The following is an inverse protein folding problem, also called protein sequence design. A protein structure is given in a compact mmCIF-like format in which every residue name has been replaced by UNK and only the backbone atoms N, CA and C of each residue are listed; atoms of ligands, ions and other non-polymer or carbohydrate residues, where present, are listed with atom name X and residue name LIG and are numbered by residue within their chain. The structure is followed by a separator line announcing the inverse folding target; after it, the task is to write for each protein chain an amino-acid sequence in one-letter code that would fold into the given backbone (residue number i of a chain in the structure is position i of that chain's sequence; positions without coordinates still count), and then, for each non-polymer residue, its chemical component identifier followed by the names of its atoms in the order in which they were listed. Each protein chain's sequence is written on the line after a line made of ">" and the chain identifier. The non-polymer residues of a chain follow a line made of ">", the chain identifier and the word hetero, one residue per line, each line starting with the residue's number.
data_IF_260690707422
#
_entry.id   IF_260690707422
#
_cell.length_a   1.000
_cell.length_b   1.000
_cell.length_c   1.000
_cell.angle_alpha   90.00
_cell.angle_beta   90.00
_cell.angle_gamma   90.00
#
_symmetry.space_group_name_H-M   'P 1'
#
loop_
_entity.id
_entity.type
_entity.pdbx_description
1 polymer ?
#
# COMPACT_ATOMS: atom_id res chain seq x y z
N UNK A 1 18.71 -27.77 -0.53
CA UNK A 1 17.46 -28.03 -0.04
C UNK A 1 16.80 -29.64 0.25
N UNK A 2 16.14 -29.10 1.30
CA UNK A 2 15.48 -30.28 1.63
C UNK A 2 14.09 -30.79 0.86
N UNK A 3 13.51 -31.86 0.46
CA UNK A 3 12.49 -32.10 -0.46
C UNK A 3 11.22 -32.03 -0.32
N UNK A 4 10.74 -31.09 1.28
CA UNK A 4 9.48 -30.42 1.09
C UNK A 4 9.64 -29.43 0.67
N UNK A 5 10.97 -28.65 0.86
CA UNK A 5 10.59 -26.81 0.41
C UNK A 5 10.62 -27.39 -0.80
N UNK A 6 11.04 -27.91 -1.64
CA UNK A 6 11.20 -28.19 -2.87
C UNK A 6 9.51 -28.81 -3.42
N UNK A 7 8.90 -29.34 -2.80
CA UNK A 7 7.31 -29.97 -3.29
C UNK A 7 6.88 -28.72 -2.85
N UNK A 8 7.34 -27.94 -1.49
CA UNK A 8 6.42 -26.62 -1.58
C UNK A 8 6.25 -25.54 -2.40
N UNK A 9 7.84 -25.45 -3.13
CA UNK A 9 8.17 -24.69 -3.84
C UNK A 9 7.21 -24.64 -5.47
N UNK A 10 7.11 -26.21 -5.70
CA UNK A 10 6.91 -27.04 -6.98
C UNK A 10 5.32 -26.88 -6.98
N UNK A 11 4.54 -26.92 -5.63
CA UNK A 11 2.99 -27.13 -5.10
C UNK A 11 3.05 -25.20 -5.39
N UNK A 12 3.81 -24.33 -5.19
CA UNK A 12 3.58 -23.05 -5.21
C UNK A 12 3.46 -22.39 -6.64
N UNK A 13 4.23 -22.87 -7.18
CA UNK A 13 4.34 -22.90 -9.05
C UNK A 13 3.40 -23.41 -9.57
N UNK A 14 2.55 -24.17 -9.33
CA UNK A 14 1.65 -25.10 -10.64
C UNK A 14 0.41 -24.85 -9.68
N UNK A 15 -0.53 -24.88 -8.63
CA UNK A 15 -1.45 -24.63 -8.41
C UNK A 15 -2.32 -23.41 -8.50
N UNK A 16 -3.87 -23.54 -9.17
CA UNK A 16 -4.27 -23.12 -10.06
C UNK A 16 -5.53 -22.15 -8.87
N UNK A 17 -5.45 -22.54 -7.35
CA UNK A 17 -6.35 -21.47 -6.36
C UNK A 17 -5.51 -21.23 -5.67
N UNK A 18 -4.18 -20.34 -5.49
CA UNK A 18 -3.91 -20.02 -5.07
C UNK A 18 -4.08 -18.31 -3.89
N UNK A 19 -4.51 -18.36 -2.94
CA UNK A 19 -4.88 -16.92 -2.28
C UNK A 19 -3.25 -15.93 -2.42
N UNK A 20 -4.06 -14.66 -2.87
CA UNK A 20 -3.22 -13.48 -3.56
C UNK A 20 -2.41 -13.25 -2.48
N UNK A 21 -2.68 -13.37 -1.32
CA UNK A 21 -1.61 -12.97 -0.34
C UNK A 21 -0.08 -14.23 -0.09
N UNK A 22 -0.60 -15.10 -0.69
CA UNK A 22 0.56 -16.46 -0.79
C UNK A 22 1.15 -15.60 -1.79
N UNK A 23 0.88 -15.51 -3.16
CA UNK A 23 1.52 -14.79 -4.43
C UNK A 23 2.36 -13.75 -3.65
N UNK A 24 1.85 -12.82 -3.10
CA UNK A 24 2.33 -11.07 -2.64
C UNK A 24 3.97 -11.68 -1.56
N UNK A 25 3.61 -13.08 -0.64
CA UNK A 25 4.51 -13.55 0.27
C UNK A 25 5.94 -13.91 -1.14
N UNK A 26 5.35 -15.03 -1.62
CA UNK A 26 6.07 -15.75 -2.48
C UNK A 26 7.23 -14.36 -3.21
N UNK A 27 6.71 -13.01 -4.03
CA UNK A 27 7.73 -12.54 -4.74
C UNK A 27 8.80 -11.53 -3.55
N UNK A 28 7.61 -11.23 -2.19
CA UNK A 28 8.61 -10.44 -1.44
C UNK A 28 9.51 -11.27 -0.46
N UNK A 29 9.87 -12.82 -0.55
CA UNK A 29 10.46 -13.76 -0.26
C UNK A 29 12.24 -13.72 -0.67
N UNK A 30 13.14 -13.28 0.02
CA UNK A 30 14.57 -13.23 -0.58
C UNK A 30 15.02 -14.57 -0.50
N UNK A 31 14.13 -15.40 -0.04
CA UNK A 31 15.06 -16.67 -0.53
C UNK A 31 14.77 -17.28 -1.96
N UNK A 32 13.73 -17.18 -2.39
CA UNK A 32 13.51 -17.41 -3.60
C UNK A 32 14.07 -17.29 -4.79
N UNK A 33 14.59 -18.34 -5.73
CA UNK A 33 15.51 -17.70 -6.04
C UNK A 33 14.61 -16.77 -7.42
N UNK A 34 15.39 -15.57 -8.10
CA UNK A 34 14.94 -14.61 -9.22
C UNK A 34 14.22 -15.82 -10.43
N UNK A 35 15.07 -16.64 -10.75
CA UNK A 35 14.01 -17.53 -12.08
C UNK A 35 13.19 -18.85 -11.39
N UNK A 36 12.81 -18.60 -10.12
CA UNK A 36 11.36 -19.35 -9.72
C UNK A 36 10.15 -17.95 -9.71
N UNK A 37 10.70 -16.86 -9.59
CA UNK A 37 10.20 -15.42 -9.69
C UNK A 37 9.39 -15.13 -10.78
N UNK A 38 10.18 -15.46 -11.75
CA UNK A 38 10.13 -14.95 -13.02
C UNK A 38 9.38 -16.03 -13.80
N UNK A 39 9.74 -17.24 -13.55
CA UNK A 39 8.44 -18.68 -13.95
C UNK A 39 6.83 -18.21 -13.14
N UNK A 40 7.47 -18.08 -11.97
CA UNK A 40 5.88 -17.96 -11.17
C UNK A 40 4.80 -16.51 -11.73
N UNK A 41 5.24 -15.96 -12.38
CA UNK A 41 5.07 -14.33 -13.07
C UNK A 41 4.35 -14.54 -14.29
N UNK A 42 5.09 -15.12 -15.04
CA UNK A 42 4.61 -15.98 -16.43
C UNK A 42 3.51 -16.64 -15.95
N UNK A 43 3.41 -17.23 -15.26
CA UNK A 43 2.09 -18.02 -15.40
C UNK A 43 1.04 -17.49 -14.70
N UNK A 44 1.13 -16.54 -13.76
CA UNK A 44 0.02 -16.19 -13.02
C UNK A 44 -0.34 -14.88 -13.52
N UNK A 45 0.99 -13.90 -14.54
CA UNK A 45 0.01 -12.64 -15.38
C UNK A 45 -0.76 -13.79 -16.53
N UNK A 46 0.02 -14.67 -17.57
CA UNK A 46 -0.75 -15.50 -18.44
C UNK A 46 -2.96 -15.39 -17.26
N UNK A 47 -2.67 -16.26 -16.71
CA UNK A 47 -3.84 -16.51 -16.09
C UNK A 47 -4.46 -15.44 -15.77
N UNK A 48 -4.28 -13.97 -15.22
CA UNK A 48 -4.76 -12.82 -14.96
C UNK A 48 -5.09 -12.42 -16.46
N UNK A 49 -4.14 -12.30 -17.23
CA UNK A 49 -4.96 -11.54 -19.04
C UNK A 49 -5.92 -12.66 -19.28
N UNK A 50 -5.83 -13.58 -18.66
CA UNK A 50 -6.85 -14.58 -19.46
C UNK A 50 -8.29 -14.32 -19.16
N UNK A 51 -8.52 -13.63 -17.91
CA UNK A 51 -9.82 -13.66 -16.76
C UNK A 51 -9.97 -12.17 -16.97
N UNK A 52 -9.34 -11.25 -17.87
CA UNK A 52 -9.49 -10.02 -17.84
C UNK A 52 -10.41 -9.49 -18.32
N UNK A 53 -11.22 -8.94 -18.15
CA UNK A 53 -12.76 -7.76 -18.87
C UNK A 53 -11.74 -6.93 -20.19
N UNK A 54 -11.98 -7.42 -21.25
CA UNK A 54 -11.36 -6.56 -22.07
C UNK A 54 -12.32 -5.41 -22.41
N UNK A 55 -13.82 -5.39 -22.19
CA UNK A 55 -14.55 -4.16 -22.18
C UNK A 55 -14.52 -3.01 -21.91
N UNK A 56 -13.12 -2.16 -22.60
CA UNK A 56 -12.94 -0.88 -21.86
C UNK A 56 -12.58 -0.41 -23.19
N UNK A 57 -13.53 0.64 -23.82
CA UNK A 57 -13.56 0.85 -25.07
C UNK A 57 -12.82 2.16 -25.59
N UNK A 58 -12.87 3.04 -24.19
CA UNK A 58 -11.98 4.28 -24.01
C UNK A 58 -10.91 4.56 -24.01
N UNK A 59 -9.90 3.65 -24.36
CA UNK A 59 -8.70 3.51 -24.42
C UNK A 59 -8.03 3.86 -25.84
N UNK A 60 -7.09 4.66 -26.11
CA UNK A 60 -6.63 5.00 -27.08
C UNK A 60 -6.28 3.59 -28.08
N UNK A 61 -6.34 3.80 -29.52
CA UNK A 61 -5.54 3.29 -30.58
C UNK A 61 -4.86 3.38 -31.28
N UNK A 62 -4.04 4.37 -31.02
CA UNK A 62 -2.24 4.32 -31.39
C UNK A 62 -2.06 5.28 -30.52
N UNK A 63 -0.40 5.37 -30.49
CA UNK A 63 0.41 5.92 -29.41
C UNK A 63 0.41 7.07 -29.65
N UNK A 64 0.52 7.85 -30.46
CA UNK A 64 0.38 9.19 -30.81
C UNK A 64 -1.30 9.91 -29.84
N UNK A 65 -2.41 9.16 -29.59
CA UNK A 65 -3.17 9.81 -29.09
C UNK A 65 -3.46 9.28 -27.71
N UNK A 66 -2.22 8.82 -26.83
CA UNK A 66 -2.07 8.58 -25.96
C UNK A 66 -1.43 9.69 -24.69
N UNK A 67 -1.13 10.96 -25.37
CA UNK A 67 -0.95 12.02 -24.53
C UNK A 67 -1.77 12.97 -24.14
N UNK A 68 -2.46 12.77 -25.51
CA UNK A 68 -3.80 13.58 -25.30
C UNK A 68 -4.82 13.02 -24.59
N UNK A 69 -4.82 12.27 -24.76
CA UNK A 69 -6.14 10.86 -23.62
C UNK A 69 -5.66 11.33 -22.66
N UNK A 70 -4.41 10.78 -21.50
CA UNK A 70 -3.95 11.22 -20.39
C UNK A 70 -4.10 12.78 -19.71
N UNK A 71 -4.15 13.46 -20.72
CA UNK A 71 -4.22 15.21 -20.63
C UNK A 71 -5.70 15.33 -20.47
N UNK A 72 -6.76 15.23 -21.36
CA UNK A 72 -8.17 14.94 -20.66
C UNK A 72 -8.33 14.48 -20.27
N UNK A 73 -8.41 13.26 -19.45
CA UNK A 73 -8.66 12.36 -18.17
C UNK A 73 -7.96 12.99 -16.85
N UNK A 74 -6.77 13.25 -16.95
CA UNK A 74 -6.27 14.55 -15.92
C UNK A 74 -7.01 16.21 -15.72
N UNK A 75 -7.76 16.85 -16.37
CA UNK A 75 -8.17 17.91 -16.87
C UNK A 75 -9.20 17.45 -16.06
N UNK A 76 -10.02 16.39 -16.35
CA UNK A 76 -11.38 16.19 -15.76
C UNK A 76 -11.54 15.49 -14.16
N UNK A 77 -10.10 14.39 -13.58
CA UNK A 77 -9.99 14.40 -12.46
C UNK A 77 -9.70 16.04 -11.89
N UNK A 78 -8.96 17.05 -12.38
CA UNK A 78 -8.94 18.31 -11.69
C UNK A 78 -10.06 19.03 -11.89
N UNK A 79 -11.08 18.93 -12.76
CA UNK A 79 -12.23 19.47 -12.36
C UNK A 79 -13.21 19.22 -11.29
N UNK A 80 -12.77 18.10 -11.20
CA UNK A 80 -13.97 17.08 -9.82
C UNK A 80 -13.63 17.63 -8.50
N UNK A 81 -12.34 17.92 -8.86
CA UNK A 81 -11.38 18.06 -7.50
C UNK A 81 -11.94 19.51 -6.98
N UNK A 82 -12.13 20.38 -7.67
CA UNK A 82 -12.58 21.40 -7.72
C UNK A 82 -13.34 21.93 -7.44
N UNK A 83 -14.55 21.30 -8.06
CA UNK A 83 -15.58 21.02 -7.30
C UNK A 83 -16.42 20.17 -5.85
N UNK A 84 -15.53 19.84 -5.76
CA UNK A 84 -15.30 18.98 -4.28
C UNK A 84 -14.88 20.66 -3.34
N UNK A 85 -14.16 20.76 -4.00
CA UNK A 85 -13.31 21.90 -2.87
C UNK A 85 -14.21 22.63 -2.40
N UNK A 86 -14.98 23.27 -3.52
CA UNK A 86 -16.04 24.43 -3.67
C UNK A 86 -17.72 23.95 -2.67
N UNK A 87 -17.75 22.18 -2.24
CA UNK A 87 -18.65 22.06 -1.65
C UNK A 87 -18.09 21.82 -0.60
N UNK A 88 -16.41 21.66 -0.17
CA UNK A 88 -15.90 21.79 1.33
C UNK A 88 -16.23 23.33 2.07
N UNK A 89 -15.38 24.15 1.11
CA UNK A 89 -15.60 25.93 1.32
C UNK A 89 -17.43 25.92 1.68
N UNK A 90 -18.41 26.10 1.19
CA UNK A 90 -19.60 26.14 1.53
C UNK A 90 -19.94 24.68 2.30
N UNK A 91 -19.48 24.71 3.00
CA UNK A 91 -19.38 23.81 4.76
C UNK A 91 -20.01 22.69 4.14
N UNK A 92 -19.78 21.56 3.24
CA UNK A 92 -20.03 20.04 3.31
C UNK A 92 -19.02 19.84 4.15
N UNK A 93 -19.76 18.40 4.67
CA UNK A 93 -18.76 17.56 5.44
C UNK A 93 -17.55 16.60 4.28
N UNK A 94 -16.83 16.36 4.99
CA UNK A 94 -15.91 15.42 4.37
C UNK A 94 -16.62 14.20 3.86
N UNK A 95 -16.27 14.01 2.27
CA UNK A 95 -16.97 12.92 1.36
C UNK A 95 -16.32 10.93 1.36
N UNK A 96 -15.20 11.40 2.12
CA UNK A 96 -14.30 9.96 2.08
C UNK A 96 -14.20 9.63 3.31
N UNK A 97 -13.38 10.28 3.94
CA UNK A 97 -13.31 10.02 5.86
C UNK A 97 -14.39 10.94 6.91
N UNK A 98 -15.44 10.44 7.09
CA UNK A 98 -15.85 11.38 7.95
C UNK A 98 -15.33 11.30 9.83
N UNK A 99 -14.88 10.60 10.04
CA UNK A 99 -13.90 10.17 11.27
C UNK A 99 -12.52 9.61 10.91
N UNK A 100 -11.93 9.73 12.05
CA UNK A 100 -10.36 9.34 12.25
C UNK A 100 -10.44 7.29 12.19
N UNK A 101 -11.25 6.53 12.26
CA UNK A 101 -11.35 5.34 12.35
C UNK A 101 -11.71 5.07 11.25
N UNK A 102 -12.32 6.01 10.50
CA UNK A 102 -12.51 5.70 8.71
C UNK A 102 -11.48 5.81 7.97
N UNK A 103 -10.68 6.61 8.12
CA UNK A 103 -9.34 7.13 7.43
C UNK A 103 -8.57 5.53 7.95
N UNK A 104 -8.56 5.56 9.10
CA UNK A 104 -7.57 4.47 9.47
C UNK A 104 -8.12 2.78 8.78
N UNK A 105 -9.02 2.21 8.74
CA UNK A 105 -9.92 1.68 8.12
C UNK A 105 -9.29 1.66 6.40
N UNK A 106 -9.22 2.44 5.67
CA UNK A 106 -8.48 2.73 4.42
C UNK A 106 -7.23 2.64 4.59
N UNK A 107 -6.92 3.03 5.06
CA UNK A 107 -5.31 3.26 5.26
C UNK A 107 -4.86 1.61 5.68
N UNK A 108 -5.04 0.82 6.78
CA UNK A 108 -4.34 -0.35 6.80
C UNK A 108 -5.24 -1.07 5.41
N UNK A 109 -6.61 -1.12 5.30
CA UNK A 109 -6.91 -2.33 3.91
C UNK A 109 -6.06 -1.54 2.53
N UNK A 110 -5.53 -0.47 2.25
CA UNK A 110 -5.07 -0.52 1.23
C UNK A 110 -3.80 -0.71 0.98
N UNK A 111 -2.81 -1.03 2.20
CA UNK A 111 -1.39 -1.47 2.72
C UNK A 111 -0.69 -2.52 1.62
N UNK A 112 -1.40 -3.79 1.58
CA UNK A 112 -0.71 -4.53 0.61
C UNK A 112 -0.50 -3.97 -0.32
N UNK A 113 -1.26 -3.27 -1.19
CA UNK A 113 -1.18 -2.58 -2.54
C UNK A 113 0.22 -1.36 -2.49
N UNK A 114 -0.07 -0.35 -1.44
CA UNK A 114 0.53 0.56 -1.06
C UNK A 114 2.54 -0.01 -0.82
N UNK A 115 2.37 -0.92 0.11
CA UNK A 115 3.73 -1.43 0.27
C UNK A 115 4.59 -1.53 -1.12
N UNK A 116 3.66 -2.23 -2.07
CA UNK A 116 4.72 -2.77 -3.15
C UNK A 116 4.87 -1.71 -3.87
N UNK A 117 4.65 -0.33 -3.93
CA UNK A 117 4.68 0.91 -5.00
C UNK A 117 6.12 0.76 -5.97
N UNK A 118 5.68 1.63 -6.81
CA UNK A 118 6.68 1.20 -8.42
C UNK A 118 6.90 -0.38 -8.64
N UNK A 119 6.79 -1.65 -7.67
CA UNK A 119 7.35 -3.03 -7.70
C UNK A 119 7.38 -3.24 -9.68
N UNK A 120 6.47 -2.68 -10.04
CA UNK A 120 6.46 -3.30 -11.42
C UNK A 120 7.33 -3.15 -12.32
N UNK A 121 7.75 -1.57 -12.20
CA UNK A 121 9.16 -1.31 -13.12
C UNK A 121 10.51 -2.10 -12.65
N UNK A 122 10.65 -2.76 -11.53
CA UNK A 122 11.68 -3.33 -11.54
C UNK A 122 12.50 -4.33 -12.37
N UNK A 123 11.81 -5.14 -13.14
CA UNK A 123 11.85 -6.04 -14.45
C UNK A 123 12.70 -5.12 -15.24
N UNK A 124 12.37 -3.56 -15.55
CA UNK A 124 13.14 -3.05 -16.55
C UNK A 124 14.39 -2.50 -16.57
N UNK A 125 14.81 -2.46 -14.83
CA UNK A 125 16.27 -2.58 -13.92
C UNK A 125 17.51 -3.43 -15.08
N UNK A 126 16.84 -4.24 -15.51
CA UNK A 126 17.72 -4.95 -16.04
C UNK A 126 18.45 -4.47 -17.64
N UNK A 127 17.53 -3.61 -18.18
CA UNK A 127 17.50 -2.86 -19.91
C UNK A 127 18.23 -1.63 -19.05
N UNK A 128 19.38 -1.04 -17.65
CA UNK A 128 19.73 0.04 -17.55
C UNK A 128 20.57 0.64 -18.32
N UNK A 129 21.45 -0.10 -19.56
CA UNK A 129 22.14 0.49 -20.44
C UNK A 129 21.14 0.49 -21.95
N UNK A 130 20.37 0.37 -21.81
CA UNK A 130 19.14 0.75 -22.92
C UNK A 130 18.46 1.82 -23.06
N UNK A 131 18.44 3.29 -23.81
CA UNK A 131 18.10 4.46 -23.92
C UNK A 131 16.38 4.12 -23.36
N UNK A 132 15.99 3.59 -24.59
CA UNK A 132 14.17 3.14 -24.48
C UNK A 132 14.21 3.18 -23.09
N UNK A 133 14.59 2.41 -22.36
CA UNK A 133 14.12 2.09 -20.42
C UNK A 133 14.09 3.27 -20.03
N UNK A 134 15.33 4.59 -20.42
CA UNK A 134 15.81 5.52 -19.24
C UNK A 134 14.39 5.66 -18.36
N UNK A 135 13.36 6.61 -19.29
CA UNK A 135 12.53 7.41 -18.57
C UNK A 135 11.37 6.19 -17.56
N UNK A 136 11.49 5.10 -17.90
CA UNK A 136 10.55 4.23 -17.00
C UNK A 136 11.91 3.57 -16.00
N UNK A 137 13.28 3.47 -15.89
CA UNK A 137 14.07 3.73 -14.63
C UNK A 137 14.06 4.31 -14.22
N UNK A 138 14.10 5.81 -14.61
CA UNK A 138 13.45 7.03 -13.66
C UNK A 138 12.67 7.30 -12.90
N UNK A 139 11.41 6.99 -13.50
CA UNK A 139 10.39 6.79 -12.74
C UNK A 139 10.64 5.65 -11.57
N UNK A 140 11.12 4.48 -11.85
CA UNK A 140 11.50 3.63 -10.58
C UNK A 140 12.15 3.89 -9.70
N UNK A 141 13.12 5.03 -10.03
CA UNK A 141 14.29 5.37 -9.00
C UNK A 141 13.96 6.30 -8.09
N UNK A 142 13.01 7.31 -8.65
CA UNK A 142 11.82 8.43 -7.98
C UNK A 142 11.17 7.86 -7.60
N UNK A 143 10.29 6.54 -7.56
CA UNK A 143 9.55 5.69 -6.43
C UNK A 143 10.30 5.52 -5.64
N UNK A 144 11.79 5.14 -5.17
CA UNK A 144 12.29 4.35 -4.59
C UNK A 144 12.87 5.53 -3.76
N UNK A 145 13.09 6.93 -4.04
CA UNK A 145 12.99 8.13 -3.23
C UNK A 145 14.25 8.88 -3.38
N UNK A 146 14.54 8.10 -4.90
CA UNK A 146 16.10 8.46 -5.20
C UNK A 146 17.11 8.28 -4.02
N UNK A 147 16.79 6.93 -3.26
CA UNK A 147 18.07 6.15 -2.33
C UNK A 147 17.48 7.13 -0.77
N UNK A 148 16.62 7.97 -0.62
CA UNK A 148 16.18 9.07 0.12
C UNK A 148 15.39 8.42 1.20
N UNK A 149 15.16 8.13 2.54
CA UNK A 149 14.45 7.20 3.62
C UNK A 149 13.00 8.55 3.34
N UNK A 150 13.08 9.62 2.94
CA UNK A 150 12.07 10.47 3.63
C UNK A 150 11.37 10.71 2.49
N UNK A 151 11.99 10.12 1.00
CA UNK A 151 11.39 9.94 -0.08
C UNK A 151 10.95 8.70 -0.31
N UNK A 152 11.05 7.66 -0.33
CA UNK A 152 10.68 6.47 -0.63
C UNK A 152 9.09 5.93 0.00
N UNK A 153 8.82 6.07 -1.62
CA UNK A 153 7.41 5.63 -0.97
C UNK A 153 6.88 4.39 -0.22
N UNK A 154 7.41 3.05 -0.30
CA UNK A 154 6.83 2.17 0.87
C UNK A 154 7.51 2.12 2.08
N UNK A 155 8.60 2.88 2.11
CA UNK A 155 8.95 3.37 3.66
C UNK A 155 8.38 4.91 4.51
N UNK A 156 7.54 5.59 3.44
CA UNK A 156 6.66 6.73 3.87
C UNK A 156 5.35 6.16 4.56
N UNK A 157 4.88 5.32 3.82
CA UNK A 157 3.96 4.82 4.10
C UNK A 157 4.10 3.88 5.22
N UNK A 158 4.72 2.71 5.03
CA UNK A 158 5.16 2.10 6.74
C UNK A 158 5.10 2.73 8.24
N UNK A 159 6.18 3.97 7.68
CA UNK A 159 5.90 4.91 8.44
C UNK A 159 4.43 5.20 9.48
N UNK A 160 3.80 5.69 8.12
CA UNK A 160 2.61 6.17 8.33
C UNK A 160 1.77 5.01 8.90
N UNK A 161 1.62 4.07 8.73
CA UNK A 161 0.71 2.95 9.61
C UNK A 161 1.25 2.65 10.86
N UNK A 162 2.84 2.42 11.07
CA UNK A 162 3.35 2.44 11.96
C UNK A 162 3.04 3.40 13.48
N UNK A 163 2.95 4.95 13.09
CA UNK A 163 2.90 5.49 13.72
C UNK A 163 1.02 5.84 14.14
N UNK A 164 0.47 5.62 13.42
CA UNK A 164 -0.97 5.17 13.62
C UNK A 164 -1.35 4.03 14.65
N UNK A 165 -0.20 3.40 14.54
CA UNK A 165 -0.19 1.91 15.90
C UNK A 165 -1.48 0.92 14.44
N UNK A 166 -1.37 0.82 12.86
CA UNK A 166 -2.24 0.02 12.09
C UNK A 166 -1.18 -1.20 11.99
N UNK A 167 -0.03 -1.18 12.46
CA UNK A 167 0.83 -2.67 11.33
C UNK A 167 -0.02 -4.21 11.75
N UNK A 168 -0.87 -4.01 12.95
CA UNK A 168 -1.47 -5.43 13.11
C UNK A 168 -2.98 -5.64 12.13
N UNK A 169 -3.17 -4.24 12.17
CA UNK A 169 -4.74 -4.47 11.22
C UNK A 169 -4.22 -4.78 9.50
N UNK A 170 -2.88 -4.74 9.31
CA UNK A 170 -2.75 -5.01 7.77
C UNK A 170 -1.97 -6.28 7.81
N UNK A 171 -2.16 -7.05 8.25
CA UNK A 171 -1.56 -8.42 8.37
C UNK A 171 -2.13 -9.82 8.27
N UNK A 172 -3.84 -9.19 8.50
CA UNK A 172 -4.76 -10.01 8.49
C UNK A 172 -6.13 -10.34 7.83
N UNK A 173 -6.09 -9.14 6.42
CA UNK A 173 -6.69 -8.68 5.56
C UNK A 173 -7.42 -9.80 4.81
N UNK A 174 -8.82 -9.73 4.33
CA UNK A 174 -9.49 -10.44 3.49
C UNK A 174 -8.42 -10.85 1.95
N UNK A 175 -8.05 -11.90 1.33
CA UNK A 175 -7.30 -11.90 0.28
C UNK A 175 -7.21 -11.88 -0.97
N UNK A 176 -9.07 -10.53 -1.28
CA UNK A 176 -9.10 -9.84 -2.19
C UNK A 176 -8.58 -8.44 -2.33
N UNK A 177 -8.14 -8.21 -1.09
CA UNK A 177 -6.82 -6.53 -0.58
C UNK A 177 -5.47 -6.98 -1.10
N UNK A 178 -5.34 -8.09 -1.58
CA UNK A 178 -3.67 -8.58 -1.75
C UNK A 178 -3.45 -8.67 -3.24
N UNK A 179 -4.95 -8.49 -4.00
CA UNK A 179 -5.07 -9.18 -5.53
C UNK A 179 -3.68 -7.87 -6.37
N UNK A 180 -4.34 -6.80 -6.12
CA UNK A 180 -3.41 -5.45 -6.66
C UNK A 180 -1.92 -5.51 -6.58
N UNK A 181 -1.07 -6.02 -5.32
CA UNK A 181 -0.09 -6.36 -4.53
C UNK A 181 1.03 -7.29 -5.62
N UNK A 182 -0.35 -8.41 -5.88
CA UNK A 182 0.57 -9.52 -6.47
C UNK A 182 0.58 -9.58 -8.24
N UNK A 183 -0.12 -8.29 -8.67
CA UNK A 183 0.28 -8.40 -9.76
C UNK A 183 1.23 -7.19 -9.95
N UNK A 184 1.30 -6.25 -9.06
CA UNK A 184 2.56 -5.39 -9.19
C UNK A 184 3.48 -5.98 -8.97
N UNK A 185 3.85 -7.26 -8.09
CA UNK A 185 5.38 -7.37 -7.83
C UNK A 185 5.07 -9.21 -8.97
N UNK A 186 4.25 -9.24 -9.39
CA UNK A 186 4.78 -10.67 -10.84
C UNK A 186 5.00 -9.58 -11.82
N UNK A 187 4.53 -8.06 -12.44
CA UNK A 187 5.47 -7.69 -12.99
C UNK A 187 6.46 -7.26 -12.87
N UNK A 188 7.21 -6.87 -11.42
CA UNK A 188 8.31 -6.89 -10.88
C UNK A 188 9.80 -8.00 -11.97
N UNK A 189 9.10 -9.04 -11.94
CA UNK A 189 9.30 -10.08 -12.51
C UNK A 189 9.17 -11.02 -13.87
N UNK A 190 8.23 -10.02 -14.68
CA UNK A 190 7.63 -10.71 -15.30
C UNK A 190 8.84 -10.79 -16.50
N UNK A 191 9.06 -11.67 -17.96
CA UNK A 191 10.30 -12.09 -18.55
C UNK A 191 9.70 -10.76 -20.03
N UNK A 192 10.32 -10.37 -20.60
CA UNK A 192 10.18 -9.63 -21.92
C UNK A 192 9.31 -9.50 -22.28
N UNK A 193 8.44 -10.95 -23.00
CA UNK A 193 7.39 -10.80 -23.28
C UNK A 193 6.67 -9.26 -23.07
N UNK A 194 6.63 -9.48 -21.51
CA UNK A 194 5.16 -8.43 -21.04
C UNK A 194 5.89 -7.18 -20.77
N UNK A 195 6.93 -6.62 -21.76
CA UNK A 195 7.14 -5.70 -22.13
C UNK A 195 6.07 -4.53 -22.22
N UNK A 196 5.45 -4.30 -23.02
CA UNK A 196 3.78 -3.91 -23.51
C UNK A 196 2.91 -3.90 -21.97
N UNK A 197 2.91 -4.87 -21.75
CA UNK A 197 1.93 -4.78 -20.46
C UNK A 197 2.41 -4.16 -19.25
N UNK A 198 3.50 -4.11 -18.88
CA UNK A 198 4.59 -3.77 -17.96
C UNK A 198 3.88 -2.12 -18.37
N UNK A 199 4.73 -1.75 -19.24
CA UNK A 199 4.26 -0.02 -20.11
C UNK A 199 3.00 0.86 -19.78
N UNK A 200 1.65 -0.41 -19.81
CA UNK A 200 0.57 -0.59 -20.27
C UNK A 200 0.42 0.24 -18.51
N UNK A 201 0.73 -0.98 -18.01
CA UNK A 201 0.47 -0.78 -16.36
C UNK A 201 0.81 0.22 -15.79
N UNK A 202 1.92 0.51 -15.90
CA UNK A 202 2.96 2.14 -15.76
C UNK A 202 1.58 3.08 -16.18
N UNK A 203 1.75 2.98 -17.31
CA UNK A 203 0.84 4.64 -17.67
C UNK A 203 -0.96 4.77 -17.21
N UNK A 204 -1.40 3.23 -16.68
CA UNK A 204 -2.37 3.32 -16.23
C UNK A 204 -2.11 4.00 -14.08
N UNK A 205 -1.23 3.45 -14.18
CA UNK A 205 -0.85 4.10 -12.91
C UNK A 205 -0.45 5.31 -12.61
N UNK A 206 0.33 6.14 -13.87
CA UNK A 206 0.27 7.54 -13.44
C UNK A 206 -0.68 8.52 -13.73
N UNK A 207 -1.55 8.33 -13.64
CA UNK A 207 -2.69 8.74 -13.82
C UNK A 207 -3.27 9.33 -12.33
N UNK A 208 -3.28 10.66 -12.40
CA UNK A 208 -3.72 11.19 -11.28
C UNK A 208 -4.98 10.90 -10.81
N UNK A 209 -5.53 9.76 -9.87
CA UNK A 209 -6.91 9.90 -9.85
C UNK A 209 -7.60 10.54 -8.64
N UNK A 210 -8.76 11.07 -8.73
CA UNK A 210 -9.63 11.92 -8.06
C UNK A 210 -9.43 11.88 -6.37
N UNK A 211 -9.51 10.38 -6.57
CA UNK A 211 -9.35 9.81 -4.52
C UNK A 211 -7.98 10.36 -3.99
N UNK A 212 -6.74 10.30 -4.96
CA UNK A 212 -5.56 10.79 -4.12
C UNK A 212 -5.76 12.43 -3.40
N UNK A 213 -6.37 13.59 -4.59
CA UNK A 213 -6.49 14.22 -4.16
C UNK A 213 -7.68 14.24 -2.90
N UNK A 214 -8.43 14.04 -2.67
CA UNK A 214 -9.74 13.91 -1.75
C UNK A 214 -8.84 13.32 -0.63
N UNK A 215 -8.48 12.54 -0.74
CA UNK A 215 -7.71 11.38 0.36
C UNK A 215 -6.50 12.33 1.28
N UNK A 216 -5.34 12.78 0.27
CA UNK A 216 -4.65 13.63 0.97
C UNK A 216 -5.30 15.37 1.94
N UNK A 217 -6.14 15.61 1.13
CA UNK A 217 -6.85 16.89 1.49
C UNK A 217 -7.80 16.48 3.09
N UNK A 218 -8.12 15.09 3.01
CA UNK A 218 -9.10 15.06 4.10
C UNK A 218 -8.31 14.31 5.22
N UNK A 219 -6.89 13.26 5.09
CA UNK A 219 -5.95 13.40 5.78
C UNK A 219 -5.34 14.31 6.70
N UNK A 220 -5.07 15.57 6.13
CA UNK A 220 -4.77 16.96 6.24
C UNK A 220 -5.64 17.58 7.45
N UNK A 221 -6.89 17.21 7.26
CA UNK A 221 -7.64 18.02 8.31
C UNK A 221 -8.28 17.39 9.43
N UNK A 222 -8.02 15.66 9.07
CA UNK A 222 -7.88 14.58 10.36
C UNK A 222 -6.30 15.01 11.23
N UNK A 223 -5.50 15.69 10.81
CA UNK A 223 -4.13 15.74 11.45
C UNK A 223 -3.17 14.62 11.17
N UNK A 224 -3.68 13.53 10.15
CA UNK A 224 -2.92 12.29 9.82
C UNK A 224 -1.97 12.56 8.96
N UNK A 225 -0.85 12.72 8.58
CA UNK A 225 0.69 12.52 7.91
C UNK A 225 -0.11 12.18 6.49
N UNK A 226 -0.14 12.91 5.25
CA UNK A 226 -0.41 12.38 4.05
C UNK A 226 0.63 12.70 3.31
N UNK A 227 1.89 12.65 3.71
CA UNK A 227 3.11 12.95 2.99
C UNK A 227 3.61 12.41 1.25
N UNK A 228 3.04 10.43 1.45
CA UNK A 228 2.80 9.30 0.50
C UNK A 228 1.58 9.88 -0.45
N UNK A 229 0.65 10.99 0.01
CA UNK A 229 -0.32 10.78 -0.79
C UNK A 229 -0.09 11.82 -1.47
N UNK A 230 0.54 12.54 -0.76
CA UNK A 230 0.95 14.23 -1.44
C UNK A 230 2.42 14.19 -2.66
N UNK A 231 3.27 12.69 -2.31
CA UNK A 231 4.05 12.90 -3.14
C UNK A 231 3.41 12.60 -4.87
N UNK A 232 2.44 11.69 -4.71
CA UNK A 232 2.22 11.37 -6.07
C UNK A 232 1.11 12.52 -6.90
N UNK A 233 0.69 13.36 -5.81
CA UNK A 233 0.16 14.84 -6.50
C UNK A 233 1.72 15.78 -7.39
N UNK A 234 2.15 15.39 -6.43
CA UNK A 234 2.92 16.51 -7.16
C UNK A 234 4.32 15.60 -8.01
N UNK A 235 4.52 14.39 -8.26
CA UNK A 235 5.26 13.90 -9.24
C UNK A 235 5.23 12.75 -10.49
N UNK A 236 3.83 13.01 -10.19
CA UNK A 236 2.85 12.18 -11.16
C UNK A 236 2.02 13.55 -11.65
N UNK A 237 2.55 14.49 -12.33
CA UNK A 237 1.95 15.75 -13.17
C UNK A 237 2.01 15.49 -14.43
N UNK A 238 1.45 15.94 -15.45
CA UNK A 238 1.47 16.50 -16.81
C UNK A 238 2.38 17.06 -17.40
N UNK A 239 3.22 18.05 -17.19
CA UNK A 239 4.11 18.95 -17.46
C UNK A 239 5.41 18.29 -17.74
N UNK A 240 5.87 18.03 -16.34
CA UNK A 240 7.31 17.36 -16.05
C UNK A 240 7.41 16.35 -15.21
N UNK A 241 6.19 15.44 -15.25
CA UNK A 241 6.41 14.55 -13.98
C UNK A 241 6.36 13.30 -14.29
N UNK A 242 5.83 12.00 -14.12
CA UNK A 242 5.52 10.56 -14.23
C UNK A 242 4.71 10.38 -15.16
N UNK A 243 3.70 11.36 -15.25
CA UNK A 243 3.00 11.04 -16.54
C UNK A 243 3.41 11.14 -17.86
N UNK A 244 4.20 12.43 -18.13
CA UNK A 244 4.93 12.41 -19.08
C UNK A 244 5.77 11.87 -19.92
N UNK A 245 7.12 11.30 -18.51
CA UNK A 245 7.82 10.46 -19.21
C UNK A 245 7.34 9.22 -19.37
N UNK A 246 6.60 8.45 -18.56
CA UNK A 246 5.48 7.22 -19.34
C UNK A 246 4.94 7.68 -20.51
N UNK A 247 4.39 8.77 -20.88
CA UNK A 247 4.04 8.76 -22.77
C UNK A 247 5.24 9.02 -23.24
N UNK A 248 6.50 9.65 -22.78
CA UNK A 248 7.68 9.12 -23.76
C UNK A 248 8.35 7.99 -24.02
N UNK A 249 8.15 7.64 -23.01
CA UNK A 249 8.99 5.66 -22.55
C UNK A 249 8.24 4.82 -23.40
N UNK A 250 6.53 4.65 -23.74
CA UNK A 250 6.07 4.20 -24.93
C UNK A 250 6.10 4.90 -25.84
N UNK A 251 6.14 5.99 -26.16
CA UNK A 251 6.27 6.45 -27.69
C UNK A 251 7.83 5.95 -28.26
N UNK A 252 9.04 6.31 -27.55
CA UNK A 252 9.88 5.52 -27.72
C UNK A 252 10.35 3.83 -27.90
N UNK A 253 9.44 3.06 -27.14
CA UNK A 253 9.08 1.73 -26.80
C UNK A 253 8.67 1.09 -28.22
N UNK A 254 7.47 1.94 -28.86
CA UNK A 254 6.88 1.41 -29.92
C UNK A 254 7.74 1.79 -31.46
N UNK A 255 8.17 2.20 -31.63
CA UNK A 255 9.36 2.63 -32.46
C UNK A 255 9.91 1.27 -32.98
N UNK A 256 9.92 0.38 -31.80
CA UNK A 256 11.14 -1.16 -31.52
C UNK A 256 10.39 -2.22 -32.15
N UNK A 257 8.76 -2.17 -32.19
CA UNK A 257 7.35 -2.97 -32.62
C UNK A 257 7.08 -2.52 -33.61
N UNK A 258 7.62 -3.73 -34.55
CA UNK A 258 6.92 -3.76 -36.05
C UNK A 258 5.60 -3.75 -36.10
N UNK A 259 4.63 -4.62 -35.00
CA UNK A 259 3.20 -4.77 -35.37
C UNK A 259 2.74 -4.14 -34.51
N UNK A 260 2.39 -2.62 -34.41
CA UNK A 260 1.86 -1.53 -33.61
C UNK A 260 0.47 -2.34 -32.85
N UNK A 261 -0.53 -2.74 -33.38
CA UNK A 261 -1.81 -3.13 -33.07
C UNK A 261 -1.45 -4.20 -32.56
N UNK A 262 -0.57 -5.09 -32.24
CA UNK A 262 -0.41 -5.77 -31.49
C UNK A 262 0.09 -5.01 -30.15
N UNK A 263 1.24 -3.82 -30.03
CA UNK A 263 1.99 -3.39 -29.02
C UNK A 263 0.92 -2.26 -28.26
N UNK A 264 -0.14 -1.82 -29.43
CA UNK A 264 -1.37 -1.05 -28.31
C UNK A 264 -2.50 -2.13 -27.64
N UNK A 265 -2.20 -3.59 -28.46
CA UNK A 265 -3.10 -4.43 -27.63
C UNK A 265 -2.82 -5.13 -25.73
N UNK A 266 -1.76 -5.07 -25.88
CA UNK A 266 -0.57 -5.56 -25.08
C UNK A 266 -0.85 -4.17 -24.19
N UNK A 267 -0.34 -3.19 -24.86
CA UNK A 267 -0.44 -1.98 -23.47
C UNK A 267 -1.53 -1.63 -23.15
N UNK A 268 -2.84 -2.17 -23.52
CA UNK A 268 -4.25 -2.22 -23.05
C UNK A 268 -4.35 -2.70 -22.18
N UNK A 269 -4.08 -4.19 -22.12
CA UNK A 269 -3.91 -5.30 -21.29
C UNK A 269 -3.03 -4.77 -19.85
N UNK A 270 -1.71 -4.08 -20.02
CA UNK A 270 -1.27 -3.82 -19.06
C UNK A 270 -1.96 -2.67 -17.85
N UNK A 271 -2.70 -1.89 -19.21
CA UNK A 271 -3.70 -0.79 -18.66
C UNK A 271 -5.06 -1.24 -17.63
N UNK A 272 -5.66 -2.06 -17.95
CA UNK A 272 -6.50 -2.79 -17.51
C UNK A 272 -5.90 -3.82 -16.15
N UNK A 273 -4.79 -4.44 -16.06
CA UNK A 273 -4.42 -4.44 -14.88
C UNK A 273 -4.04 -3.98 -14.07
N UNK A 274 -3.58 -2.88 -14.26
CA UNK A 274 -3.46 -1.66 -13.39
C UNK A 274 -5.10 -1.59 -12.53
N UNK A 275 -6.28 -1.37 -13.02
CA UNK A 275 -7.83 -1.80 -12.68
C UNK A 275 -7.90 -2.98 -11.49
N UNK A 276 -7.57 -3.90 -11.58
CA UNK A 276 -7.82 -5.23 -10.93
C UNK A 276 -7.70 -4.74 -9.71
N UNK A 277 -8.62 -6.49 -9.02
CA UNK A 277 -8.92 -6.08 -7.46
C UNK A 277 -9.77 -5.10 -6.93
N UNK A 278 -9.69 -5.17 -5.30
CA UNK A 278 -10.61 -4.03 -4.85
C UNK A 278 -9.84 -2.65 -5.17
N UNK A 279 -10.25 -1.80 -5.83
CA UNK A 279 -9.72 -0.41 -5.92
C UNK A 279 -9.93 0.78 -4.61
N UNK A 280 -9.01 1.28 -4.66
CA UNK A 280 -9.39 2.62 -3.28
C UNK A 280 -10.86 2.79 -3.00
N UNK A 281 -11.08 3.21 -4.60
CA UNK A 281 -12.86 4.06 -4.68
C UNK A 281 -13.83 2.91 -3.64
N UNK A 282 -13.51 1.50 -4.37
CA UNK A 282 -14.23 0.23 -3.48
C UNK A 282 -14.00 0.78 -2.15
N UNK A 283 -12.71 0.40 -1.53
CA UNK A 283 -12.62 0.57 -0.03
C UNK A 283 -13.20 1.81 0.45
N UNK A 284 -12.98 2.92 0.04
CA UNK A 284 -13.81 4.15 0.67
C UNK A 284 -15.13 3.75 1.00
N UNK A 285 -15.65 3.17 -0.39
CA UNK A 285 -17.09 3.13 -0.45
C UNK A 285 -17.77 2.03 0.47
N UNK A 286 -16.82 1.09 1.02
CA UNK A 286 -17.24 -0.03 1.70
C UNK A 286 -16.40 -0.14 3.18
N UNK A 287 -16.46 1.01 3.82
CA UNK A 287 -15.32 1.13 5.02
C UNK A 287 -17.13 1.44 5.95
N UNK A 288 -16.76 0.36 7.16
CA UNK A 288 -17.32 0.06 8.33
C UNK A 288 -17.09 -0.08 9.94
N UNK A 289 -16.88 1.36 10.14
CA UNK A 289 -16.41 1.50 11.64
C UNK A 289 -17.12 -0.03 12.61
N UNK A 290 -18.39 -0.35 12.22
CA UNK A 290 -19.30 -1.27 13.78
C UNK A 290 -18.55 -2.55 13.12
N UNK A 291 -18.20 -2.66 11.99
CA UNK A 291 -17.51 -4.32 11.27
C UNK A 291 -16.47 -4.07 12.26
N UNK A 292 -15.45 -3.44 12.06
CA UNK A 292 -14.20 -3.33 12.38
C UNK A 292 -13.95 -3.15 14.20
N UNK A 293 -14.88 -2.59 14.91
CA UNK A 293 -15.35 -2.68 16.12
C UNK A 293 -15.81 -3.99 16.69
N UNK A 294 -16.91 -4.82 16.13
CA UNK A 294 -16.69 -6.01 16.42
C UNK A 294 -15.63 -7.06 16.09
N UNK A 295 -14.89 -6.95 14.98
CA UNK A 295 -13.74 -7.71 15.07
C UNK A 295 -13.09 -7.80 15.78
N UNK A 296 -12.87 -6.28 16.18
CA UNK A 296 -11.69 -6.00 17.69
C UNK A 296 -12.37 -6.82 18.83
N UNK A 297 -13.56 -6.94 19.29
CA UNK A 297 -13.95 -7.48 20.25
C UNK A 297 -14.24 -9.01 20.40
N UNK A 298 -13.96 -9.46 18.77
CA UNK A 298 -13.87 -10.76 18.91
C UNK A 298 -12.46 -11.27 18.78
N UNK A 299 -11.94 -10.29 18.85
CA UNK A 299 -10.46 -10.73 18.83
C UNK A 299 -10.07 -10.66 20.47
N UNK A 300 -10.62 -9.74 20.87
CA UNK A 300 -9.89 -9.71 22.72
C UNK A 300 -11.08 -10.61 23.20
N UNK A 301 -12.30 -11.22 22.78
CA UNK A 301 -12.33 -12.14 23.33
C UNK A 301 -11.84 -13.48 23.51
N UNK A 302 -10.89 -13.65 22.61
CA UNK A 302 -10.36 -15.17 22.09
C UNK A 302 -8.93 -15.51 23.48
N UNK A 303 -8.43 -14.31 23.83
CA UNK A 303 -7.80 -13.88 25.40
C UNK A 303 -8.68 -13.89 26.33
N UNK A 304 -9.44 -13.37 26.48
CA UNK A 304 -10.26 -12.31 27.88
C UNK A 304 -11.36 -13.38 28.35
N UNK A 305 -11.41 -14.42 27.65
CA UNK A 305 -12.53 -15.08 28.00
C UNK A 305 -12.54 -16.19 29.56
N UNK A 306 -11.09 -16.06 30.29
CA UNK A 306 -11.00 -16.46 30.97
C UNK A 306 -10.41 -15.50 32.01
N UNK A 307 -10.21 -13.97 32.30
CA UNK A 307 -9.45 -13.52 32.61
C UNK A 307 -10.18 -12.54 33.83
N UNK A 308 -12.20 -12.79 33.20
CA UNK A 308 -12.98 -11.34 34.39
C UNK A 308 -13.42 -12.65 35.50
N UNK A 309 -14.26 -11.49 36.21
CA UNK A 309 -14.42 -12.37 37.80
C UNK A 309 -16.05 -12.91 37.56
N UNK A 310 -16.42 -13.93 38.05
CA UNK A 310 -17.51 -14.76 37.60
C UNK A 310 -18.78 -14.38 38.68
N UNK A 311 -18.25 -12.93 39.17
CA UNK A 311 -19.39 -12.13 40.00
C UNK A 311 -19.77 -10.99 38.90
N UNK A 312 -19.59 -10.37 38.10
CA UNK A 312 -19.95 -9.78 37.16
C UNK A 312 -20.84 -10.64 36.17
N UNK A 313 -22.05 -10.55 36.30
CA UNK A 313 -22.88 -10.92 35.54
C UNK A 313 -23.97 -9.69 34.77
N UNK A 314 -24.02 -10.07 33.28
CA UNK A 314 -25.06 -9.52 32.93
C UNK A 314 -25.94 -10.54 31.83
N UNK A 315 -27.43 -10.34 32.24
CA UNK A 315 -28.70 -11.38 32.39
C UNK A 315 -28.25 -12.30 32.52
N UNK A 316 -27.99 -12.41 33.84
CA UNK A 316 -27.68 -13.92 34.54
C UNK A 316 -26.78 -14.27 34.10
N UNK A 317 -25.76 -14.00 32.81
CA UNK A 317 -24.78 -14.77 32.54
C UNK A 317 -23.11 -14.04 32.41
N UNK A 318 -21.80 -15.12 33.06
CA UNK A 318 -21.04 -14.14 33.47
C UNK A 318 -20.11 -13.08 32.02
N UNK A 319 -19.20 -12.36 32.25
CA UNK A 319 -18.60 -12.23 31.63
C UNK A 319 -17.45 -13.20 30.47
N UNK A 320 -17.16 -14.25 31.48
CA UNK A 320 -16.88 -14.80 30.31
C UNK A 320 -16.94 -15.85 29.22
N UNK A 321 -18.77 -16.18 30.17
CA UNK A 321 -19.52 -17.05 29.76
C UNK A 321 -19.56 -16.33 28.28
N UNK A 322 -20.22 -15.33 28.07
CA UNK A 322 -20.48 -14.31 27.20
C UNK A 322 -19.23 -14.22 25.75
N UNK A 323 -18.09 -14.27 26.38
CA UNK A 323 -16.54 -14.57 25.48
C UNK A 323 -16.32 -15.96 24.76
N UNK A 324 -17.53 -16.56 25.43
CA UNK A 324 -16.62 -17.97 24.79
C UNK A 324 -17.09 -18.58 24.11
N UNK A 325 -17.70 -18.18 23.33
CA UNK A 325 -18.35 -18.34 21.53
C UNK A 325 -18.49 -16.83 20.76
N UNK A 326 -17.77 -17.14 19.34
CA UNK A 326 -18.10 -16.17 18.85
C UNK A 326 -19.25 -15.13 18.77
N UNK A 327 -20.46 -16.08 18.59
CA UNK A 327 -21.30 -15.75 17.71
C UNK A 327 -22.18 -14.55 18.93
N UNK A 328 -21.60 -15.44 20.33
CA UNK A 328 -22.17 -14.67 21.57
C UNK A 328 -21.33 -13.73 21.92
N UNK A 329 -20.57 -12.59 21.32
CA UNK A 329 -19.88 -11.23 21.32
C UNK A 329 -20.87 -10.80 20.93
N UNK A 330 -21.13 -10.46 19.67
CA UNK A 330 -22.43 -9.54 19.17
C UNK A 330 -23.21 -9.43 19.90
N UNK A 331 -23.98 -10.55 20.66
CA UNK A 331 -25.41 -10.64 21.37
C UNK A 331 -25.01 -9.92 22.81
N UNK A 332 -23.72 -9.86 23.39
CA UNK A 332 -23.35 -9.51 24.12
C UNK A 332 -22.89 -7.83 24.18
N UNK A 333 -21.88 -7.17 23.22
CA UNK A 333 -22.31 -5.94 22.68
C UNK A 333 -23.75 -5.28 22.66
N UNK A 334 -24.71 -6.32 22.13
CA UNK A 334 -26.33 -5.66 22.32
C UNK A 334 -26.73 -5.82 23.74
N UNK A 335 -26.30 -6.57 24.26
CA UNK A 335 -26.73 -6.51 25.82
C UNK A 335 -26.00 -4.74 26.22
N UNK A 336 -24.76 -4.46 26.40
CA UNK A 336 -24.27 -3.86 26.75
C UNK A 336 -24.86 -2.66 25.96
N UNK A 337 -25.54 -2.30 24.85
CA UNK A 337 -26.19 -0.88 24.75
C UNK A 337 -27.27 -0.90 25.36
N UNK A 338 -28.28 -1.82 24.97
CA UNK A 338 -29.23 -2.04 25.76
C UNK A 338 -29.41 -1.46 27.41
N UNK A 339 -28.20 -2.47 28.45
CA UNK A 339 -28.40 -1.32 29.72
C UNK A 339 -27.43 -0.44 29.94
N UNK A 340 -27.18 0.10 29.03
CA UNK A 340 -26.28 1.55 29.12
C UNK A 340 -25.02 1.71 29.11
N UNK A 341 -24.25 1.11 29.14
CA UNK A 341 -22.93 0.85 29.25
C UNK A 341 -22.29 1.50 28.06
N UNK A 342 -22.70 1.13 26.92
CA UNK A 342 -22.72 1.62 25.59
C UNK A 342 -23.66 2.74 25.36
N UNK A 343 -23.57 3.80 25.07
CA UNK A 343 -24.61 4.74 24.46
C UNK A 343 -23.93 5.36 23.07
N UNK A 344 -24.20 5.00 22.31
CA UNK A 344 -24.46 5.37 20.67
C UNK A 344 -24.23 6.28 20.44
N UNK A 345 -24.21 7.31 19.71
CA UNK A 345 -24.11 8.69 19.23
C UNK A 345 -24.53 9.62 20.51
N UNK A 346 -23.42 9.47 21.20
CA UNK A 346 -23.25 10.30 22.80
C UNK A 346 -21.53 10.46 23.00
N UNK A 347 -21.44 11.36 23.31
CA UNK A 347 -20.22 11.80 24.05
C UNK A 347 -19.39 10.45 24.57
N UNK A 348 -18.81 9.80 24.25
CA UNK A 348 -18.36 8.62 24.96
C UNK A 348 -17.85 8.41 26.08
N UNK A 349 -17.26 9.53 26.60
CA UNK A 349 -17.03 9.67 28.59
C UNK A 349 -18.42 9.74 28.44
N UNK A 350 -19.74 9.60 28.63
CA UNK A 350 -20.92 9.36 29.13
C UNK A 350 -21.07 7.19 28.79
N UNK A 351 -20.14 6.87 28.34
CA UNK A 351 -20.29 5.40 28.52
C UNK A 351 -19.39 5.21 29.54
N UNK A 352 -19.76 4.01 30.24
CA UNK A 352 -19.35 3.01 31.34
C UNK A 352 -18.31 2.15 30.40
N UNK A 353 -18.45 1.49 29.65
CA UNK A 353 -17.72 0.78 28.81
C UNK A 353 -16.14 1.69 28.54
N UNK A 354 -16.82 2.51 27.97
CA UNK A 354 -15.22 3.60 27.92
C UNK A 354 -14.64 4.04 28.29
N UNK A 355 -15.08 4.18 29.49
CA UNK A 355 -14.27 4.58 31.09
C UNK A 355 -13.40 3.65 31.14
N UNK A 356 -14.09 2.52 31.47
CA UNK A 356 -13.14 1.17 31.65
C UNK A 356 -12.01 0.55 30.89
N UNK A 357 -11.83 1.37 29.74
CA UNK A 357 -10.76 0.78 28.90
C UNK A 357 -9.85 2.11 28.61
N UNK A 358 -10.55 3.77 28.97
CA UNK A 358 -9.56 4.75 28.66
C UNK A 358 -9.36 4.91 29.41
N UNK A 359 -9.80 5.00 31.05
CA UNK A 359 -9.04 6.05 32.24
C UNK A 359 -8.22 4.79 32.83
N UNK A 360 -7.05 5.47 33.70
CA UNK A 360 -5.71 4.87 34.02
C UNK A 360 -6.00 4.03 35.05
N UNK A 361 -7.18 4.54 35.97
CA UNK A 361 -7.66 3.06 37.04
C UNK A 361 -8.77 2.50 36.34
N UNK A 362 -8.93 2.76 35.14
CA UNK A 362 -9.45 1.70 34.70
C UNK A 362 -8.87 0.42 34.93
N UNK A 363 -10.31 -0.75 35.02
CA UNK A 363 -10.05 -2.16 35.29
C UNK A 363 -9.53 -3.09 34.23
N UNK A 364 -9.72 -2.15 32.55
CA UNK A 364 -9.28 -2.67 31.62
C UNK A 364 -8.26 -2.20 30.75
N UNK A 365 -7.72 -1.22 31.53
CA UNK A 365 -6.72 0.00 30.93
C UNK A 365 -5.87 -0.72 31.02
N UNK A 366 -4.75 -0.88 28.94
CA UNK A 366 -4.34 -1.44 28.65
C UNK A 366 -4.66 -2.73 27.59
N UNK A 367 -5.90 -3.20 27.89
CA UNK A 367 -6.35 -4.40 26.95
C UNK A 367 -6.85 -3.90 25.61
N UNK A 368 -6.91 -2.58 25.19
CA UNK A 368 -6.82 -2.02 24.19
C UNK A 368 -5.78 -1.26 23.92
N UNK A 369 -5.32 -1.13 22.84
CA UNK A 369 -4.54 0.10 22.03
C UNK A 369 -4.76 0.89 21.32
N UNK A 370 -3.89 1.92 20.98
CA UNK A 370 -4.54 3.41 20.98
C UNK A 370 -5.20 2.97 19.40
N UNK A 371 -4.96 2.58 18.38
CA UNK A 371 -5.66 2.41 17.06
C UNK A 371 -7.28 1.76 17.40
N UNK A 372 -7.04 0.74 18.58
CA UNK A 372 -8.35 -0.12 18.80
C UNK A 372 -9.41 0.86 19.07
N UNK A 373 -8.82 2.01 20.51
CA UNK A 373 -9.55 2.69 21.11
C UNK A 373 -10.24 3.90 20.75
N UNK A 374 -9.67 4.50 19.22
CA UNK A 374 -10.12 4.94 18.21
C UNK A 374 -11.21 4.32 17.72
N UNK A 375 -11.25 3.34 17.06
CA UNK A 375 -12.62 2.60 16.52
C UNK A 375 -13.44 2.52 17.23
N UNK A 376 -13.05 2.27 18.86
CA UNK A 376 -14.45 2.18 19.82
C UNK A 376 -14.62 3.60 19.88
N UNK A 377 -13.63 4.58 19.79
CA UNK A 377 -14.40 6.19 20.34
C UNK A 377 -15.72 6.59 19.02
N UNK A 378 -15.10 6.25 18.01
CA UNK A 378 -15.73 6.88 17.16
C UNK A 378 -17.44 6.23 16.65
N UNK A 379 -17.10 4.90 17.10
CA UNK A 379 -18.50 4.08 17.03
C UNK A 379 -19.04 4.37 17.95
N UNK A 380 -18.66 4.54 19.29
CA UNK A 380 -19.34 5.49 19.96
C UNK A 380 -20.07 6.54 19.91
N UNK A 381 -19.32 7.80 19.45
CA UNK A 381 -19.45 9.10 19.22
C UNK A 381 -20.44 8.85 18.34
N UNK A 382 -20.27 8.38 17.00
CA UNK A 382 -21.40 8.42 15.61
C UNK A 382 -20.51 9.85 14.94
N UNK A 383 -20.77 9.49 13.66
CA UNK A 383 -19.84 10.27 13.02
C UNK A 383 -20.18 12.18 12.82
N UNK A 384 -21.12 12.33 13.31
CA UNK A 384 -21.69 13.88 14.11
C UNK A 384 -21.19 14.34 15.18
N UNK A 385 -20.50 13.62 16.43
CA UNK A 385 -20.26 14.06 17.40
C UNK A 385 -18.24 14.03 17.32
N UNK A 386 -17.69 12.61 16.57
CA UNK A 386 -16.51 12.74 16.47
C UNK A 386 -16.16 13.80 16.19
N UNK A 387 -15.38 14.66 16.83
CA UNK A 387 -14.20 15.65 16.83
C UNK A 387 -12.70 15.43 16.99
N UNK A 388 -12.55 14.13 17.27
CA UNK A 388 -10.93 13.78 17.64
C UNK A 388 -9.84 13.45 16.65
N UNK A 389 -9.07 14.53 16.74
CA UNK A 389 -7.77 15.01 15.92
C UNK A 389 -7.56 13.78 16.90
N UNK A 390 -6.50 12.78 16.71
CA UNK A 390 -5.27 12.43 17.36
C UNK A 390 -4.17 13.07 17.78
N UNK A 391 -3.65 13.41 18.09
CA UNK A 391 -2.42 14.63 18.06
C UNK A 391 -1.45 12.67 18.45
N UNK A 392 -0.51 12.68 16.95
CA UNK A 392 0.08 11.45 17.10
C UNK A 392 1.67 12.41 17.48
N UNK A 393 2.03 11.99 18.46
CA UNK A 393 3.05 13.24 18.71
C UNK A 393 4.62 12.52 17.84
N UNK A 394 4.73 13.08 17.16
CA UNK A 394 5.62 12.72 15.61
C UNK A 394 7.03 12.38 16.09
N UNK A 395 7.26 13.05 17.62
CA UNK A 395 9.09 13.46 17.94
C UNK A 395 8.81 11.92 18.61
N UNK A 396 7.80 11.40 18.99
CA UNK A 396 8.25 9.93 19.71
C UNK A 396 7.89 9.05 18.53
N UNK A 397 7.39 8.67 17.49
CA UNK A 397 7.34 7.83 16.67
C UNK A 397 8.71 8.04 15.41
N UNK A 398 9.57 9.46 15.99
CA UNK A 398 10.45 9.44 14.75
C UNK A 398 11.51 9.18 15.50
N UNK A 399 11.46 8.70 16.82
CA UNK A 399 12.63 7.94 17.61
C UNK A 399 12.31 6.50 17.31
N UNK A 400 11.06 6.48 17.71
CA UNK A 400 10.85 4.89 17.72
C UNK A 400 11.41 4.62 16.56
N UNK A 401 10.98 4.86 15.13
CA UNK A 401 11.48 4.15 13.76
C UNK A 401 12.92 4.28 13.76
N UNK A 402 13.27 4.97 14.04
CA UNK A 402 14.82 5.47 14.37
C UNK A 402 15.89 3.90 15.01
N UNK A 403 15.04 3.80 15.99
CA UNK A 403 15.27 2.63 16.64
C UNK A 403 15.28 1.59 16.26
N UNK A 404 14.05 1.35 15.52
CA UNK A 404 13.69 -0.17 14.59
C UNK A 404 14.02 0.27 13.52
N UNK A 405 14.97 0.66 12.74
CA UNK A 405 15.59 1.07 11.44
C UNK A 405 16.80 0.07 11.48
N UNK A 406 17.63 -0.27 12.95
CA UNK A 406 18.81 -1.09 13.00
C UNK A 406 18.59 -2.14 13.17
N UNK A 407 19.50 -3.02 12.08
CA UNK A 407 20.13 -4.64 11.63
C UNK A 407 21.25 -4.63 11.61
N UNK A 408 22.12 -5.52 12.16
CA UNK A 408 23.36 -5.86 12.52
C UNK A 408 23.83 -6.67 11.24
N UNK A 409 22.82 -7.55 11.03
CA UNK A 409 23.12 -8.23 9.96
C UNK A 409 23.43 -7.21 8.57
N UNK A 410 21.99 -6.63 7.97
CA UNK A 410 22.00 -5.63 7.19
C UNK A 410 23.26 -4.83 7.07
N UNK A 411 23.29 -4.12 7.79
CA UNK A 411 25.03 -3.08 8.03
C UNK A 411 26.51 -4.28 7.44
N UNK A 412 26.48 -5.33 8.12
CA UNK A 412 27.36 -6.19 7.39
C UNK A 412 27.49 -6.32 6.07
N UNK A 413 26.04 -6.73 5.58
CA UNK A 413 26.05 -7.03 3.80
C UNK A 413 26.32 -5.69 3.07
N UNK A 414 25.69 -4.51 3.97
CA UNK A 414 25.93 -2.92 3.39
C UNK A 414 27.68 -2.84 3.18
N UNK A 415 28.29 -3.06 4.28
CA UNK A 415 29.89 -2.97 3.81
C UNK A 415 30.52 -3.72 3.26
N UNK A 416 29.90 -5.24 3.04
CA UNK A 416 30.40 -5.81 2.53
C UNK A 416 30.22 -5.27 0.80
N UNK A 417 28.93 -4.97 -0.06
CA UNK A 417 28.34 -4.36 -0.98
C UNK A 417 29.13 -2.85 -1.42
N UNK A 418 29.59 -2.25 -0.37
CA UNK A 418 30.69 -0.77 -0.65
C UNK A 418 31.98 -1.45 -1.05
N UNK A 419 32.32 -2.13 -0.05
CA UNK A 419 33.81 -2.20 -0.89
C UNK A 419 33.82 -3.02 -2.33
N UNK A 420 32.84 -3.95 -2.52
CA UNK A 420 32.89 -4.11 -3.86
C UNK A 420 32.64 -3.33 -5.12
N UNK A 421 31.96 -1.96 -4.68
CA UNK A 421 31.62 -1.04 -5.62
C UNK A 421 32.73 -0.20 -5.47
N UNK A 422 33.05 0.09 -4.58
CA UNK A 422 34.77 0.51 -4.54
C UNK A 422 36.20 0.43 -5.19
N UNK A 423 36.16 -1.19 -5.20
CA UNK A 423 37.34 -1.86 -5.66
C UNK A 423 37.21 -1.56 -7.41
N UNK A 424 36.16 -2.01 -7.86
CA UNK A 424 35.62 -1.97 -9.30
C UNK A 424 35.47 -0.87 -9.74
N UNK A 425 36.08 -0.68 -11.18
CA UNK A 425 36.47 0.51 -11.84
C UNK A 425 35.42 0.69 -13.02
N UNK A 426 34.72 -0.53 -13.23
CA UNK A 426 33.77 -0.66 -14.47
C UNK A 426 32.37 -0.54 -14.15
N UNK A 427 31.66 0.98 -14.07
CA UNK A 427 30.67 1.12 -14.10
C UNK A 427 29.30 0.50 -14.31
N UNK A 428 29.32 -0.46 -15.01
CA UNK A 428 28.26 -1.67 -15.33
C UNK A 428 28.70 -2.51 -14.51
N UNK A 429 30.10 -3.35 -14.32
CA UNK A 429 29.62 -4.07 -12.71
C UNK A 429 29.40 -3.67 -11.93
N UNK A 430 29.51 -2.81 -11.34
CA UNK A 430 29.13 -1.89 -10.63
C UNK A 430 27.62 -1.69 -9.94
N UNK A 431 26.87 -1.14 -11.28
CA UNK A 431 25.11 -1.08 -11.85
C UNK A 431 24.90 -2.88 -11.23
N UNK A 432 25.53 -3.96 -12.01
CA UNK A 432 24.89 -5.07 -11.77
C UNK A 432 24.88 -5.54 -10.47
N UNK A 433 25.63 -4.98 -9.69
CA UNK A 433 25.92 -5.64 -8.10
C UNK A 433 24.86 -4.91 -7.06
N UNK A 434 24.69 -3.28 -8.05
CA UNK A 434 23.67 -2.99 -7.25
C UNK A 434 22.35 -3.10 -7.57
N UNK A 435 21.94 -3.36 -8.71
CA UNK A 435 20.47 -4.03 -9.08
C UNK A 435 19.67 -4.48 -8.24
N UNK A 436 20.18 -5.95 -7.98
CA UNK A 436 19.31 -7.01 -6.83
C UNK A 436 18.74 -6.14 -5.40
N UNK A 437 19.40 -5.08 -5.08
CA UNK A 437 18.83 -4.15 -3.99
C UNK A 437 17.80 -3.10 -4.02
N UNK A 438 17.68 -2.95 -5.00
CA UNK A 438 16.03 -1.95 -6.10
C UNK A 438 14.86 -2.99 -5.96
N UNK A 439 15.42 -4.29 -5.31
CA UNK A 439 14.04 -5.41 -5.29
C UNK A 439 12.84 -5.07 -4.49
N UNK A 440 11.73 -4.78 -4.87
CA UNK A 440 10.35 -4.98 -4.26
C UNK A 440 10.58 -5.10 -2.50
N UNK A 441 11.10 -6.15 -2.05
CA UNK A 441 11.70 -6.85 -0.40
C UNK A 441 12.81 -5.72 -0.02
N UNK A 442 13.56 -5.32 -0.64
CA UNK A 442 14.75 -4.54 -0.38
C UNK A 442 15.04 -3.07 -0.19
N UNK A 443 14.18 -2.55 -1.45
CA UNK A 443 14.61 -0.88 -1.87
C UNK A 443 14.54 0.12 -0.58
N UNK A 444 13.58 -0.70 0.01
CA UNK A 444 13.38 0.38 1.56
C UNK A 444 14.46 0.04 2.80
N UNK A 445 15.15 -0.92 2.56
CA UNK A 445 15.90 -1.15 3.63
C UNK A 445 16.81 -0.45 3.07
N UNK A 446 17.85 -0.03 4.57
CA UNK A 446 19.31 0.84 4.47
C UNK A 446 19.96 0.56 3.04
N UNK A 447 20.51 -0.60 2.83
CA UNK A 447 21.48 -0.83 1.25
C UNK A 447 20.54 -1.00 0.27
N UNK A 448 18.90 -1.05 0.06
CA UNK A 448 18.57 -0.93 -0.88
C UNK A 448 18.40 0.74 -0.91
N UNK A 449 18.51 1.51 -0.27
CA UNK A 449 18.04 3.03 -0.20
C UNK A 449 19.96 3.23 -0.72
N UNK A 450 20.77 2.71 -0.33
CA UNK A 450 21.84 3.34 -0.60
C UNK A 450 22.06 2.73 -1.88
N UNK A 451 21.99 1.80 -2.16
CA UNK A 451 22.35 1.10 -3.65
C UNK A 451 21.45 2.21 -4.64
N UNK A 452 20.34 2.38 -4.52
CA UNK A 452 19.57 3.35 -5.25
C UNK A 452 20.11 4.51 -5.42
N UNK A 453 20.66 5.32 -4.44
CA UNK A 453 21.13 6.83 -4.34
C UNK A 453 22.56 5.92 -5.47
N UNK A 454 23.48 4.85 -5.32
CA UNK A 454 24.27 4.75 -6.16
C UNK A 454 23.99 4.26 -7.45
N UNK A 455 23.22 4.08 -8.04
CA UNK A 455 22.18 3.61 -9.28
C UNK A 455 21.92 4.80 -9.79
N UNK A 456 21.54 5.92 -9.05
CA UNK A 456 21.01 7.51 -9.56
C UNK A 456 22.20 7.91 -9.43
N UNK A 457 23.41 7.81 -9.22
CA UNK A 457 24.73 8.43 -9.49
C UNK A 457 25.51 7.98 -10.37
N UNK A 458 25.04 7.50 -11.06
CA UNK A 458 25.60 6.28 -12.07
C UNK A 458 24.67 6.60 -13.33
N UNK A 459 23.36 6.96 -13.55
CA UNK A 459 22.89 6.74 -14.49
C UNK A 459 21.87 7.57 -14.93
N UNK A 460 21.28 8.65 -13.42
CA UNK A 460 21.13 9.84 -13.67
C UNK A 460 21.67 10.99 -12.90
N UNK A 461 22.88 11.10 -13.51
CA UNK A 461 23.96 12.34 -12.50
C UNK A 461 23.02 13.66 -11.81
N UNK A 462 21.96 14.05 -12.60
CA UNK A 462 21.13 15.48 -13.05
C UNK A 462 19.86 15.47 -11.63
N UNK A 463 19.74 13.66 -11.41
CA UNK A 463 19.09 13.68 -10.40
C UNK A 463 19.42 14.27 -8.73
N UNK A 464 20.81 13.36 -8.69
CA UNK A 464 21.76 13.16 -7.82
C UNK A 464 22.25 14.67 -6.91
N UNK A 465 22.25 15.48 -7.78
CA UNK A 465 22.67 16.84 -7.29
C UNK A 465 22.33 17.53 -5.94
N UNK A 466 21.00 17.03 -5.45
CA UNK A 466 19.76 17.57 -4.97
C UNK A 466 19.81 17.13 -3.29
N UNK A 467 21.21 16.05 -3.16
CA UNK A 467 21.04 15.50 -2.05
C UNK A 467 22.73 15.43 -1.24
N UNK A 468 23.36 16.95 -1.57
CA UNK A 468 24.08 17.17 -0.50
C UNK A 468 23.71 17.77 0.87
#
# INVERSE_FOLDING_TARGET
>A
MPTAVKERILNLITDAHQKYFEITQFFLDPSISRSAKELKAFHFLENEILHLDSDFSDFPTNVDQLAVWMQKQNKTQCLHYKEYLERRENGSAREFFGTTSKAYEFLYKVAPTKRVDGAWLYSFTQYWNDPAFRDFIQIYVEELGLGSSQSNHVKLFNKLLLSLGLHQFSMNLPDEYYHQSAIQLALAYAPSDFIPEIAGFNFGYEQLPLHLLITNYELKELGIDSKYFNLHITIDNFDNGHAHLATNAIKCLAKRYPNQSEFIRKLKIGFLLNNRGVSSVQIIKNLNTERVVLDIFKSKALVGKHMHNEKCKFNNKSVNSWLSEEDQVEEFISELIKIGWIKLNEDPEHSQFWKLINEEDGKMFGVFSAAEKTFIYDWIAGANLSRRINPVNSEYIKNFIELNDFSYLSEKELLLLQQQIQISTNTGHKISKLIPYLAPHQHHQEIGLWATQKVVEYIFPFLGSNFK
#
